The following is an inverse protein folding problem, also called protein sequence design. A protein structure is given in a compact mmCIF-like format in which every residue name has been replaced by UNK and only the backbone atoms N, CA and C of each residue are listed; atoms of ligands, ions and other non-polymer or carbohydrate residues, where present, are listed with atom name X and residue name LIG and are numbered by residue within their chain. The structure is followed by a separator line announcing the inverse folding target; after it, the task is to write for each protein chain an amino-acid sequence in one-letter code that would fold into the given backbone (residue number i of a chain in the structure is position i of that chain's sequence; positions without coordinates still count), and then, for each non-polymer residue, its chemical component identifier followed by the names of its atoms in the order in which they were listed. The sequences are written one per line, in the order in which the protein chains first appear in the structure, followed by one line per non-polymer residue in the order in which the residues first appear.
data_IF_618167024323
#
_entry.id   IF_618167024323
#
_cell.length_a   1.000
_cell.length_b   1.000
_cell.length_c   1.000
_cell.angle_alpha   90.00
_cell.angle_beta   90.00
_cell.angle_gamma   90.00
#
_symmetry.space_group_name_H-M   'P 1'
#
loop_
_entity.id
_entity.type
_entity.pdbx_description
1 polymer ?
#
# COMPACT_ATOMS: atom_id res chain seq x y z
N UNK A 1 -14.92 11.07 -4.37
CA UNK A 1 -14.65 10.23 -3.46
C UNK A 1 -13.85 10.55 -2.34
N UNK A 2 -13.99 10.98 -0.79
CA UNK A 2 -13.30 11.46 0.22
C UNK A 2 -13.21 9.77 0.97
N UNK A 3 -12.25 8.92 0.81
CA UNK A 3 -12.60 7.60 2.17
C UNK A 3 -11.97 7.86 3.08
N UNK A 4 -11.35 8.90 3.62
CA UNK A 4 -11.00 9.13 4.74
C UNK A 4 -12.44 9.86 5.65
N UNK A 5 -13.00 10.06 4.93
CA UNK A 5 -14.14 10.59 6.00
C UNK A 5 -15.48 9.53 6.26
N UNK A 6 -15.27 8.22 5.50
CA UNK A 6 -16.08 7.02 5.98
C UNK A 6 -15.33 6.56 7.02
N UNK A 7 -16.41 6.37 8.11
CA UNK A 7 -16.34 5.35 9.15
C UNK A 7 -16.01 4.07 8.49
N UNK A 8 -15.57 3.05 9.29
CA UNK A 8 -15.28 1.80 9.32
C UNK A 8 -16.54 1.12 8.26
N UNK A 9 -17.86 0.54 9.19
CA UNK A 9 -18.90 0.91 8.31
C UNK A 9 -19.01 0.93 7.02
N UNK A 10 -19.55 2.43 7.07
CA UNK A 10 -19.53 2.74 5.08
C UNK A 10 -18.45 2.16 4.44
N UNK A 11 -16.68 2.27 4.82
CA UNK A 11 -16.18 1.69 4.21
C UNK A 11 -16.21 0.13 3.69
N UNK A 12 -16.28 -0.52 5.23
CA UNK A 12 -16.77 -2.18 4.81
C UNK A 12 -18.15 -2.33 3.85
N UNK A 13 -19.04 -1.22 3.65
CA UNK A 13 -20.31 -1.11 2.85
C UNK A 13 -19.84 -1.37 1.34
N UNK A 14 -18.69 -0.36 1.40
CA UNK A 14 -18.23 0.08 -0.18
C UNK A 14 -17.92 -0.75 -0.61
N UNK A 15 -16.60 -1.76 0.26
CA UNK A 15 -15.85 -2.88 0.04
C UNK A 15 -16.61 -3.87 -0.55
N UNK A 16 -17.68 -4.70 -0.05
CA UNK A 16 -18.41 -5.89 -0.34
C UNK A 16 -18.86 -5.55 -1.52
N UNK A 17 -19.10 -6.94 -1.91
CA UNK A 17 -19.15 -7.38 -3.40
C UNK A 17 -18.16 -6.68 -4.51
N UNK A 18 -17.38 -6.24 -4.10
CA UNK A 18 -15.95 -5.82 -4.77
C UNK A 18 -15.01 -6.75 -4.92
N UNK A 19 -14.18 -6.84 -5.99
CA UNK A 19 -13.01 -7.62 -6.25
C UNK A 19 -11.60 -6.82 -5.32
N UNK A 20 -11.15 -7.54 -4.87
CA UNK A 20 -9.67 -7.30 -3.56
C UNK A 20 -9.47 -5.95 -4.01
N UNK A 21 -8.96 -5.94 -5.55
CA UNK A 21 -8.26 -4.74 -6.31
C UNK A 21 -8.87 -3.36 -5.77
N UNK A 22 -9.84 -3.47 -6.21
CA UNK A 22 -11.19 -2.49 -6.57
C UNK A 22 -11.94 -2.45 -4.85
N UNK A 23 -10.98 -2.70 -3.75
CA UNK A 23 -11.81 -2.19 -2.33
C UNK A 23 -10.55 -1.55 -2.10
N UNK A 24 -11.06 -0.32 -1.07
CA UNK A 24 -10.24 0.61 -0.74
C UNK A 24 -10.13 0.30 1.20
N UNK A 25 -8.28 0.51 1.27
CA UNK A 25 -8.07 0.16 2.08
C UNK A 25 -7.29 1.89 3.19
N UNK A 26 -7.84 1.76 4.15
CA UNK A 26 -7.59 3.16 5.46
C UNK A 26 -6.12 2.75 6.44
N UNK A 27 -4.76 3.15 6.00
CA UNK A 27 -3.93 2.99 7.72
C UNK A 27 -3.52 4.52 7.65
N UNK A 28 -3.61 4.56 9.20
CA UNK A 28 -2.65 5.57 9.97
C UNK A 28 -1.41 5.54 9.57
N UNK A 29 -0.75 6.59 8.77
CA UNK A 29 0.67 6.43 8.25
C UNK A 29 1.32 7.60 9.56
N UNK A 30 2.55 6.94 9.85
CA UNK A 30 3.16 7.92 10.32
C UNK A 30 4.17 8.98 9.58
N UNK A 31 4.63 9.96 9.17
CA UNK A 31 5.29 10.63 8.47
C UNK A 31 6.59 10.73 8.94
N UNK A 32 7.88 9.89 7.87
CA UNK A 32 9.58 9.94 8.39
C UNK A 32 9.86 11.24 9.69
N UNK A 33 9.02 12.27 9.47
CA UNK A 33 9.82 13.49 10.16
C UNK A 33 9.17 14.45 11.13
N UNK A 34 8.13 14.05 11.26
CA UNK A 34 6.80 14.44 12.06
C UNK A 34 6.02 13.77 12.73
N UNK A 35 5.43 14.26 14.11
CA UNK A 35 4.78 13.07 15.02
C UNK A 35 3.37 13.19 14.35
N UNK A 36 3.15 14.52 13.33
CA UNK A 36 1.40 13.57 12.40
C UNK A 36 1.91 12.84 12.23
N UNK A 37 0.16 12.20 12.93
CA UNK A 37 -0.19 10.83 12.11
C UNK A 37 -1.40 11.16 10.82
N UNK A 38 -1.10 11.08 9.98
CA UNK A 38 -2.17 10.39 8.83
C UNK A 38 -2.97 9.54 8.54
N UNK A 39 -4.04 9.89 7.96
CA UNK A 39 -5.05 8.61 7.83
C UNK A 39 -4.92 8.26 6.49
N UNK A 40 -4.10 7.60 5.75
CA UNK A 40 -3.72 7.47 4.00
C UNK A 40 -5.26 6.41 3.99
N UNK A 41 -6.05 6.56 2.88
CA UNK A 41 -7.37 5.95 1.87
C UNK A 41 -7.02 6.02 0.26
N UNK A 42 -6.63 3.94 0.32
CA UNK A 42 -6.40 4.15 -1.22
C UNK A 42 -6.67 2.92 -1.42
N UNK A 43 -7.12 2.44 -3.35
CA UNK A 43 -7.20 1.43 -3.51
C UNK A 43 -6.39 0.55 -3.24
N UNK A 44 -6.68 -0.69 -3.05
CA UNK A 44 -5.66 -2.16 -3.05
C UNK A 44 -4.89 -2.01 -4.40
N UNK A 45 -5.43 -1.85 -5.81
CA UNK A 45 -4.84 -1.33 -6.84
C UNK A 45 -3.43 -0.50 -6.49
N UNK A 46 -3.75 0.69 -6.05
CA UNK A 46 -2.97 1.56 -6.01
C UNK A 46 -1.91 1.30 -5.38
N UNK A 47 -1.78 0.54 -4.08
CA UNK A 47 -1.08 -0.17 -3.44
C UNK A 47 -0.41 -0.81 -4.03
N UNK A 48 -0.68 -1.88 -4.45
CA UNK A 48 0.24 -2.49 -5.31
C UNK A 48 1.01 -2.27 -6.28
N UNK A 49 0.53 -1.18 -7.19
CA UNK A 49 0.61 -0.45 -8.17
C UNK A 49 2.04 0.46 -7.22
N UNK A 50 2.12 0.83 -6.33
CA UNK A 50 3.13 1.37 -5.70
C UNK A 50 4.62 0.58 -5.21
N UNK A 51 3.92 -0.87 -4.79
CA UNK A 51 4.76 -1.80 -4.64
C UNK A 51 5.70 -2.41 -5.67
N UNK A 52 5.01 -2.53 -6.98
CA UNK A 52 6.11 -3.17 -8.04
C UNK A 52 6.98 -1.62 -8.35
N UNK A 53 6.48 -0.60 -8.11
CA UNK A 53 7.46 0.00 -8.92
C UNK A 53 8.56 0.13 -7.93
N UNK A 54 7.82 0.49 -6.60
CA UNK A 54 9.57 0.30 -5.69
C UNK A 54 10.39 -0.34 -6.62
N UNK A 55 9.82 -1.72 -5.77
CA UNK A 55 10.40 -3.18 -6.17
C UNK A 55 11.21 -2.86 -7.53
N UNK A 56 10.59 -2.55 -8.86
CA UNK A 56 11.29 -2.55 -10.06
C UNK A 56 12.65 -1.35 -9.77
N UNK A 57 12.39 -0.07 -9.06
CA UNK A 57 13.09 0.55 -8.98
C UNK A 57 14.54 0.07 -7.80
N UNK A 58 14.22 -0.23 -6.79
CA UNK A 58 15.33 -1.30 -5.93
C UNK A 58 16.31 -2.54 -6.54
N UNK A 59 15.48 -3.22 -7.38
CA UNK A 59 16.07 -4.17 -8.75
C UNK A 59 17.16 -2.57 -9.49
N UNK A 60 16.71 -2.44 -9.77
CA UNK A 60 17.45 -0.87 -11.11
C UNK A 60 19.00 -0.45 -10.06
N UNK A 61 18.39 -0.12 -8.78
CA UNK A 61 19.57 0.60 -7.87
C UNK A 61 20.74 -0.61 -7.15
N UNK A 62 20.17 -1.75 -7.06
CA UNK A 62 20.34 -3.03 -6.91
C UNK A 62 21.12 -4.05 -8.18
N UNK A 63 22.44 -3.99 -8.70
CA UNK A 63 22.55 -4.51 -9.70
C UNK A 63 23.76 -5.75 -9.51
N UNK A 64 23.23 -6.09 -7.75
CA UNK A 64 23.44 -7.30 -7.37
C UNK A 64 22.35 -7.76 -6.02
N UNK A 65 22.29 -8.88 -6.55
CA UNK A 65 21.20 -9.85 -6.15
C UNK A 65 20.76 -9.76 -4.75
N UNK A 66 19.61 -8.20 -4.59
CA UNK A 66 19.05 -8.31 -3.38
C UNK A 66 17.49 -9.14 -3.62
N UNK A 67 17.61 -10.38 -2.77
CA UNK A 67 16.42 -11.08 -2.72
C UNK A 67 15.51 -10.37 -1.66
N UNK A 68 14.44 -10.24 -2.11
CA UNK A 68 13.58 -9.61 -0.98
C UNK A 68 13.11 -10.63 -0.27
N UNK A 69 13.00 -11.85 -0.69
CA UNK A 69 12.16 -12.88 0.12
C UNK A 69 13.77 -13.85 0.25
N UNK A 70 13.96 -13.51 1.17
CA UNK A 70 15.14 -14.33 1.82
C UNK A 70 15.64 -15.62 1.12
N UNK A 71 17.17 -16.05 0.21
CA UNK A 71 17.43 -17.08 -0.54
C UNK A 71 18.64 -16.73 -1.30
N UNK A 72 19.67 -16.83 -0.40
CA UNK A 72 20.50 -16.72 -1.34
C UNK A 72 21.15 -18.16 -1.78
N UNK A 73 20.95 -18.53 -2.79
CA UNK A 73 21.39 -19.62 -3.63
C UNK A 73 23.12 -19.49 -3.31
N UNK A 74 23.48 -20.42 -2.95
CA UNK A 74 25.56 -20.32 -2.76
C UNK A 74 25.58 -20.54 -4.35
#
# INVERSE_FOLDING_TARGET
MNFTLMSEGELLAYNNGRPVLKQVYCREIKLTSSHIRRNVCKRVEDWVQHNMRTMMTIGTMSVSDYSVFGRSLD
#
